data_IF_637541037122
#
_entry.id   IF_637541037122
#
_cell.length_a   1.000
_cell.length_b   1.000
_cell.length_c   1.000
_cell.angle_alpha   90.00
_cell.angle_beta   90.00
_cell.angle_gamma   90.00
#
_symmetry.space_group_name_H-M   'P 1'
#
loop_
_entity.id
_entity.type
_entity.pdbx_description
1 polymer ?
#
# COMPACT_ATOMS: atom_id res chain seq x y z
N UNK A 1 8.49 13.35 -8.30
CA UNK A 1 8.28 12.88 -7.33
C UNK A 1 8.97 12.02 -6.55
N UNK A 2 10.03 11.96 -6.01
CA UNK A 2 10.22 10.76 -4.92
C UNK A 2 9.63 10.88 -3.61
N UNK A 3 9.03 9.65 -3.63
CA UNK A 3 8.20 9.29 -2.59
C UNK A 3 9.21 8.16 -1.20
N UNK A 4 9.53 8.85 -0.68
CA UNK A 4 10.18 7.87 0.97
C UNK A 4 9.22 7.46 1.91
N UNK A 5 9.89 6.81 2.41
CA UNK A 5 9.12 6.19 3.66
C UNK A 5 9.05 7.41 4.92
N UNK A 6 8.30 7.92 5.64
CA UNK A 6 8.37 8.44 7.10
C UNK A 6 7.99 7.39 7.94
N UNK A 7 7.89 8.53 8.93
CA UNK A 7 7.83 7.69 10.20
C UNK A 7 6.50 7.17 10.62
N UNK A 8 5.67 7.58 9.98
CA UNK A 8 4.61 6.52 9.93
C UNK A 8 4.27 5.75 8.64
N UNK A 9 5.06 4.99 8.01
CA UNK A 9 4.89 3.94 7.21
C UNK A 9 5.11 2.72 8.26
N UNK A 10 6.00 2.65 9.15
CA UNK A 10 6.44 1.51 9.61
C UNK A 10 5.27 1.14 10.35
N UNK A 11 4.43 1.87 10.92
CA UNK A 11 3.19 1.57 11.65
C UNK A 11 2.10 1.40 11.12
N UNK A 12 1.81 1.86 9.48
CA UNK A 12 0.86 1.52 8.36
C UNK A 12 1.17 0.08 8.09
N UNK A 13 2.08 0.04 7.79
CA UNK A 13 2.56 -1.61 7.36
C UNK A 13 2.13 -2.08 8.56
N UNK A 14 3.09 -2.22 9.29
CA UNK A 14 2.30 -3.01 9.95
C UNK A 14 0.98 -3.66 10.74
N UNK A 15 0.04 -2.18 10.16
CA UNK A 15 -1.65 -2.24 10.43
C UNK A 15 -2.19 -3.14 9.75
N UNK A 16 -1.62 -2.64 7.93
CA UNK A 16 -1.95 -3.26 7.14
C UNK A 16 -1.43 -4.90 6.80
N UNK A 17 -0.55 -5.50 7.22
CA UNK A 17 0.40 -7.08 7.25
C UNK A 17 -1.08 -7.65 8.41
N UNK A 18 -1.45 -7.23 9.31
CA UNK A 18 -2.08 -7.34 10.43
C UNK A 18 -3.69 -7.51 10.13
N UNK A 19 -4.35 -6.62 9.41
CA UNK A 19 -5.45 -6.53 8.67
C UNK A 19 -5.87 -7.21 8.04
N UNK A 20 -4.91 -7.50 7.22
CA UNK A 20 -5.17 -8.61 6.09
C UNK A 20 -4.46 -9.69 6.08
N UNK A 21 -3.78 -9.70 7.03
CA UNK A 21 -3.23 -11.47 7.16
C UNK A 21 -1.94 -11.73 6.08
N UNK A 22 -1.14 -10.96 5.94
CA UNK A 22 -0.50 -11.08 4.55
C UNK A 22 0.84 -11.45 5.32
N UNK A 23 1.19 -12.62 4.03
CA UNK A 23 2.38 -12.97 4.93
C UNK A 23 3.48 -13.66 3.52
N UNK A 24 4.74 -13.72 3.78
CA UNK A 24 5.52 -13.99 2.44
C UNK A 24 5.63 -12.17 1.32
N UNK A 25 5.45 -12.92 0.04
CA UNK A 25 5.89 -12.19 -0.74
C UNK A 25 5.02 -11.06 -1.02
N UNK A 26 3.70 -10.92 -0.35
CA UNK A 26 2.51 -10.08 -0.41
C UNK A 26 3.23 -8.82 0.37
N UNK A 27 4.32 -9.20 1.74
CA UNK A 27 3.93 -8.10 2.51
C UNK A 27 5.00 -7.19 1.20
N UNK A 28 5.72 -7.31 0.03
CA UNK A 28 6.26 -6.33 -0.02
C UNK A 28 4.79 -5.32 -0.82
N UNK A 29 3.99 -5.97 -1.54
CA UNK A 29 3.00 -5.10 -1.88
C UNK A 29 2.05 -4.34 -0.57
N UNK A 30 2.35 -4.99 0.74
CA UNK A 30 1.86 -3.69 1.82
C UNK A 30 2.75 -2.36 2.13
N UNK A 31 3.58 -2.91 1.80
CA UNK A 31 5.22 -2.13 1.71
C UNK A 31 5.10 -0.66 0.83
N UNK A 32 4.24 -1.09 -0.47
CA UNK A 32 4.19 -0.18 -1.19
C UNK A 32 2.82 0.46 -0.92
N UNK A 33 1.72 -0.07 -0.57
CA UNK A 33 0.31 0.10 0.01
C UNK A 33 0.73 1.26 0.97
N UNK A 34 1.42 0.76 2.17
CA UNK A 34 2.03 1.52 3.02
C UNK A 34 2.39 2.91 2.94
N UNK A 35 3.46 2.78 1.96
CA UNK A 35 4.02 4.09 1.55
C UNK A 35 2.94 5.22 0.46
N UNK A 36 2.14 4.17 -0.13
CA UNK A 36 1.44 5.23 -0.97
C UNK A 36 -0.08 5.82 0.38
N UNK A 37 -0.27 5.20 1.70
CA UNK A 37 -1.15 5.51 2.02
C UNK A 37 -0.59 6.42 2.81
N UNK A 38 0.69 6.60 3.41
CA UNK A 38 1.69 7.70 4.42
C UNK A 38 1.56 8.65 3.68
N UNK A 39 1.61 9.07 1.93
CA UNK A 39 1.77 10.60 1.38
C UNK A 39 0.59 10.97 0.38
N UNK A 40 -0.58 9.68 1.00
CA UNK A 40 -1.97 9.97 0.04
C UNK A 40 -1.88 10.23 -0.42
N UNK A 41 -1.24 9.61 -1.77
CA UNK A 41 -1.09 9.06 -2.78
C UNK A 41 -1.90 8.63 -3.67
N UNK A 42 -2.26 8.56 -4.79
CA UNK A 42 -3.35 7.38 -5.78
C UNK A 42 -2.18 6.15 -6.14
N UNK A 43 -2.55 5.45 -5.90
CA UNK A 43 -1.68 3.75 -6.20
C UNK A 43 -1.94 3.03 -7.50
N UNK A 44 -1.37 3.63 -8.88
CA UNK A 44 -1.59 3.22 -9.94
C UNK A 44 -1.50 1.93 -9.69
N UNK A 45 -2.11 0.62 -10.70
CA UNK A 45 -1.88 -0.69 -10.96
C UNK A 45 -2.51 -1.31 -11.78
N UNK A 46 -2.38 -2.56 -12.13
CA UNK A 46 -3.20 -3.29 -12.66
C UNK A 46 -3.36 -4.27 -11.62
N UNK A 47 -2.84 -4.18 -10.68
CA UNK A 47 -3.01 -5.30 -9.97
C UNK A 47 -4.11 -5.38 -8.86
N UNK A 48 -5.32 -5.82 -9.06
CA UNK A 48 -6.50 -5.68 -8.24
C UNK A 48 -6.39 -6.39 -6.95
N UNK A 49 -5.32 -6.96 -6.39
CA UNK A 49 -4.93 -7.48 -5.11
C UNK A 49 -4.51 -6.48 -4.11
N UNK A 50 -4.10 -5.22 -4.52
CA UNK A 50 -4.09 -3.59 -3.72
C UNK A 50 -5.35 -3.60 -3.29
N UNK A 51 -6.73 -4.00 -3.63
CA UNK A 51 -8.07 -3.30 -3.29
C UNK A 51 -7.92 -3.72 -2.06
N UNK A 52 -7.10 -4.95 -1.09
CA UNK A 52 -7.32 -5.64 0.35
C UNK A 52 -7.23 -4.32 1.11
N UNK A 53 -6.35 -3.49 0.83
CA UNK A 53 -5.67 -2.88 1.23
C UNK A 53 -6.61 -1.75 1.93
N UNK A 54 -6.98 -1.39 3.45
CA UNK A 54 -7.72 -0.63 3.83
C UNK A 54 -7.05 0.77 4.07
N UNK A 55 -7.68 1.91 3.44
CA UNK A 55 -7.07 3.02 3.58
C UNK A 55 -6.38 3.82 2.34
N UNK A 56 -6.13 2.63 1.73
CA UNK A 56 -5.62 2.87 -0.03
C UNK A 56 -6.36 3.10 -1.00
N UNK A 57 -5.85 4.51 -1.83
CA UNK A 57 -6.69 4.64 -2.80
C UNK A 57 -5.91 3.90 -3.63
N UNK A 58 -6.72 3.38 -4.79
CA UNK A 58 -6.07 3.04 -5.90
C UNK A 58 -6.49 2.63 -7.24
N UNK A 59 -6.29 2.74 -8.11
CA UNK A 59 -7.00 2.67 -9.35
C UNK A 59 -6.27 2.27 -10.35
N UNK A 60 -7.00 1.32 -11.18
CA UNK A 60 -6.19 1.23 -12.80
C UNK A 60 -6.04 2.16 -13.92
N UNK A 61 -4.62 1.97 -14.30
CA UNK A 61 -4.04 3.16 -15.53
C UNK A 61 -5.55 3.36 -16.44
N UNK A 62 -4.96 3.98 -16.97
CA UNK A 62 -6.09 4.34 -18.28
C UNK A 62 -5.82 4.07 -19.62
N UNK A 63 -6.32 3.47 -20.43
CA UNK A 63 -5.51 2.55 -21.32
C UNK A 63 -6.57 3.75 -22.88
#
# INVERSE_FOLDING_TARGET
MIVEPGERHWSILRRLCFETEIRGPRVTDAWFAALAIEHACTWITYDRDFARFPGLNWQEPFV
#
